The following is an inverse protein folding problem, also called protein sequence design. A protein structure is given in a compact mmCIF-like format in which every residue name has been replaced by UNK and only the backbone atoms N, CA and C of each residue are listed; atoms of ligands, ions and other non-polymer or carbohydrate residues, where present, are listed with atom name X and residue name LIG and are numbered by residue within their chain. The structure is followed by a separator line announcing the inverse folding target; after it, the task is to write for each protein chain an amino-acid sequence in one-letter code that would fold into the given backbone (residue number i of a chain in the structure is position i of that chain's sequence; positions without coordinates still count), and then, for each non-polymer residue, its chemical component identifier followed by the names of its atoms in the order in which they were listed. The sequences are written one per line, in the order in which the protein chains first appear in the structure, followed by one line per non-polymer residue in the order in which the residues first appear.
data_IF_170748864809
#
_entry.id   IF_170748864809
#
_cell.length_a   1.000
_cell.length_b   1.000
_cell.length_c   1.000
_cell.angle_alpha   90.00
_cell.angle_beta   90.00
_cell.angle_gamma   90.00
#
_symmetry.space_group_name_H-M   'P 1'
#
loop_
_entity.id
_entity.type
_entity.pdbx_description
1 polymer ?
#
# COMPACT_ATOMS: atom_id res chain seq x y z
N UNK A 1 9.46 1.66 2.28
CA UNK A 1 10.88 0.69 1.33
C UNK A 1 10.28 -0.25 0.59
N UNK A 2 10.67 0.10 -0.55
CA UNK A 2 9.99 -1.36 -1.58
C UNK A 2 10.42 -2.54 -1.61
N UNK A 3 10.06 -3.62 -1.06
CA UNK A 3 10.02 -4.90 -1.18
C UNK A 3 10.77 -5.95 -2.11
N UNK A 4 9.81 -5.74 -3.41
CA UNK A 4 9.83 -6.53 -4.38
C UNK A 4 9.94 -6.26 -5.67
N UNK A 5 11.11 -5.23 -5.67
CA UNK A 5 11.18 -5.30 -7.77
C UNK A 5 11.67 -6.63 -8.55
N UNK A 6 12.42 -7.69 -7.93
CA UNK A 6 12.93 -8.49 -7.99
C UNK A 6 11.57 -9.41 -8.63
N UNK A 7 10.86 -9.68 -7.95
CA UNK A 7 9.87 -10.46 -7.91
C UNK A 7 8.90 -10.06 -9.65
N UNK A 8 8.73 -8.52 -9.74
CA UNK A 8 7.89 -8.15 -10.63
C UNK A 8 9.00 -8.73 -11.80
N UNK A 9 9.83 -9.11 -12.37
CA UNK A 9 10.25 -8.95 -13.07
C UNK A 9 10.92 -10.83 -13.84
N UNK A 10 10.72 -11.37 -12.01
CA UNK A 10 11.60 -12.93 -12.21
C UNK A 10 10.02 -13.75 -12.16
N UNK A 11 8.80 -13.21 -11.25
CA UNK A 11 7.80 -14.18 -11.57
C UNK A 11 7.19 -14.78 -12.82
N UNK A 12 6.77 -16.44 -13.22
CA UNK A 12 6.36 -16.27 -14.45
C UNK A 12 4.83 -16.01 -14.75
N UNK A 13 4.54 -15.54 -15.84
CA UNK A 13 3.31 -14.98 -15.70
C UNK A 13 2.04 -15.90 -15.22
N UNK A 14 2.48 -17.12 -15.48
CA UNK A 14 1.33 -18.55 -14.79
C UNK A 14 1.14 -18.04 -13.27
N UNK A 15 1.80 -17.09 -12.53
CA UNK A 15 1.57 -17.42 -11.39
C UNK A 15 1.06 -15.74 -11.40
N UNK A 16 1.05 -15.06 -11.87
CA UNK A 16 0.70 -13.50 -11.88
C UNK A 16 1.67 -12.33 -11.48
N UNK A 17 1.21 -11.70 -10.99
CA UNK A 17 2.35 -10.52 -10.78
C UNK A 17 2.99 -10.79 -9.68
N UNK A 18 4.47 -10.21 -9.76
CA UNK A 18 5.04 -10.18 -8.99
C UNK A 18 4.88 -8.97 -7.70
N UNK A 19 4.02 -7.97 -7.92
CA UNK A 19 3.59 -6.71 -7.69
C UNK A 19 3.18 -6.87 -6.03
N UNK A 20 2.71 -7.93 -5.51
CA UNK A 20 2.07 -8.29 -4.45
C UNK A 20 2.57 -7.30 -3.00
N UNK A 21 3.59 -7.81 -2.95
CA UNK A 21 4.62 -7.19 -1.94
C UNK A 21 4.73 -7.54 -0.24
N UNK A 22 4.51 -8.95 -0.37
CA UNK A 22 4.72 -9.97 1.09
C UNK A 22 6.05 -10.49 1.54
N UNK A 23 6.78 -10.59 0.80
CA UNK A 23 7.49 -11.19 0.74
C UNK A 23 9.46 -10.33 0.92
N UNK A 24 10.08 -10.55 1.63
CA UNK A 24 11.05 -10.04 1.76
C UNK A 24 12.48 -10.43 0.53
N UNK A 25 12.64 -9.27 -0.30
CA UNK A 25 13.99 -9.98 -1.50
C UNK A 25 15.21 -10.15 -0.50
N UNK A 26 15.84 -10.88 -0.07
CA UNK A 26 16.81 -11.33 0.74
C UNK A 26 18.06 -10.96 0.15
N UNK A 27 18.16 -10.51 -0.97
CA UNK A 27 19.51 -10.41 -1.65
C UNK A 27 19.63 -8.51 -1.27
N UNK A 28 18.63 -8.12 -1.32
CA UNK A 28 18.70 -6.47 -1.20
C UNK A 28 18.37 -6.33 0.75
N UNK A 29 18.13 -7.54 1.55
CA UNK A 29 17.92 -7.21 2.79
C UNK A 29 18.05 -8.53 3.28
N UNK A 30 18.88 -8.85 3.39
CA UNK A 30 19.12 -9.79 4.19
C UNK A 30 19.06 -10.41 5.32
N UNK A 31 18.95 -9.38 6.15
CA UNK A 31 18.36 -9.77 7.65
C UNK A 31 17.16 -8.17 7.72
N UNK A 32 16.13 -8.30 7.63
CA UNK A 32 14.86 -7.28 7.54
C UNK A 32 14.68 -6.89 9.31
N UNK A 33 14.41 -7.78 10.08
CA UNK A 33 14.52 -7.64 11.52
C UNK A 33 15.92 -6.49 12.14
N UNK A 34 16.97 -7.06 11.50
CA UNK A 34 17.79 -6.28 12.33
C UNK A 34 18.25 -5.10 11.27
N UNK A 35 17.41 -4.63 10.26
CA UNK A 35 17.14 -3.69 8.90
C UNK A 35 16.56 -2.84 9.96
N UNK A 36 15.42 -3.30 10.02
CA UNK A 36 13.98 -2.35 10.59
C UNK A 36 14.45 -1.92 12.18
N UNK A 37 14.75 -2.86 13.16
CA UNK A 37 15.21 -2.21 14.12
C UNK A 37 16.21 -1.28 14.51
N UNK A 38 17.35 -0.95 13.42
CA UNK A 38 18.59 -0.19 13.03
C UNK A 38 18.00 0.90 13.27
N UNK A 39 16.62 1.31 11.82
CA UNK A 39 15.85 2.32 11.53
C UNK A 39 15.05 2.85 12.96
N UNK A 40 14.84 2.19 13.59
CA UNK A 40 14.04 2.46 14.70
C UNK A 40 15.03 3.15 15.93
N UNK A 41 15.94 2.08 16.10
CA UNK A 41 17.12 2.66 16.53
C UNK A 41 17.76 4.56 16.32
N UNK A 42 17.27 4.93 15.06
CA UNK A 42 17.48 6.28 14.66
C UNK A 42 16.49 7.22 14.57
N UNK A 43 15.44 6.91 15.16
CA UNK A 43 13.51 7.22 15.13
C UNK A 43 13.36 7.41 14.46
N UNK A 44 13.43 6.09 13.24
CA UNK A 44 12.59 6.52 12.00
C UNK A 44 11.58 5.71 12.00
N UNK A 45 10.17 6.06 11.01
CA UNK A 45 9.30 4.32 11.14
C UNK A 45 9.18 4.20 9.53
N UNK A 46 8.75 2.91 9.51
CA UNK A 46 8.84 2.14 8.07
C UNK A 46 7.31 1.62 7.80
N UNK A 47 7.28 2.20 6.57
CA UNK A 47 5.76 1.64 5.66
C UNK A 47 6.78 0.93 4.54
N UNK A 48 5.80 -0.19 4.13
CA UNK A 48 5.83 -1.37 3.28
C UNK A 48 4.49 -0.95 2.34
N UNK A 49 5.24 -0.90 0.83
CA UNK A 49 3.83 -1.03 -0.17
C UNK A 49 3.68 -2.13 -0.79
N UNK A 50 1.97 -1.99 -0.60
CA UNK A 50 1.47 -3.05 -1.04
C UNK A 50 0.42 -2.94 -2.04
N UNK A 51 0.20 -3.91 -3.13
CA UNK A 51 -0.85 -4.30 -4.21
C UNK A 51 -1.87 -5.29 -3.76
N UNK A 52 -2.71 -5.47 -2.69
CA UNK A 52 -3.70 -6.37 -2.44
C UNK A 52 -4.52 -6.53 -3.73
N UNK A 53 -4.82 -5.96 -4.63
CA UNK A 53 -5.71 -6.45 -5.55
C UNK A 53 -5.22 -7.86 -6.66
N UNK A 54 -3.81 -7.84 -6.38
CA UNK A 54 -3.31 -9.27 -7.31
C UNK A 54 -3.34 -10.61 -5.87
N UNK A 55 -3.95 -10.69 -5.15
CA UNK A 55 -4.29 -11.53 -3.59
C UNK A 55 -2.64 -11.64 -3.18
N UNK A 56 -2.60 -13.23 -2.60
CA UNK A 56 -1.61 -13.83 -2.41
C UNK A 56 -1.17 -14.81 -3.41
N UNK A 57 0.12 -14.85 -3.58
CA UNK A 57 0.85 -16.12 -4.88
C UNK A 57 1.54 -16.59 -4.14
N UNK A 58 2.11 -17.78 -4.80
CA UNK A 58 2.49 -18.90 -4.01
C UNK A 58 3.93 -18.64 -4.02
N UNK A 59 4.24 -18.04 -4.60
CA UNK A 59 6.04 -17.53 -4.13
C UNK A 59 6.29 -16.59 -2.89
N UNK A 60 4.99 -15.94 -2.67
CA UNK A 60 5.10 -15.50 -0.79
C UNK A 60 5.17 -16.33 0.13
N UNK A 61 6.35 -15.92 1.17
CA UNK A 61 6.44 -16.50 2.20
C UNK A 61 5.52 -16.92 3.25
N UNK A 62 4.14 -15.92 3.25
CA UNK A 62 3.23 -16.35 4.06
C UNK A 62 2.43 -17.12 3.15
N UNK A 63 2.27 -17.69 1.87
CA UNK A 63 1.03 -18.37 1.03
C UNK A 63 0.62 -19.05 1.97
N UNK A 64 1.54 -20.30 2.07
CA UNK A 64 0.98 -21.39 2.76
C UNK A 64 0.35 -21.33 4.15
N UNK A 65 0.39 -20.37 4.84
CA UNK A 65 -0.25 -20.23 6.17
C UNK A 65 -1.49 -19.56 5.36
N UNK A 66 -1.38 -18.57 4.68
CA UNK A 66 -2.68 -17.79 4.13
C UNK A 66 -3.46 -18.81 3.55
N UNK A 67 -3.30 -19.65 2.92
CA UNK A 67 -3.91 -20.69 2.54
C UNK A 67 -4.22 -22.19 3.33
N UNK A 68 -3.83 -22.53 4.50
CA UNK A 68 -4.54 -23.02 5.97
C UNK A 68 -5.34 -22.82 6.59
N UNK A 69 -4.97 -20.82 6.68
CA UNK A 69 -6.19 -20.45 7.76
C UNK A 69 -7.48 -19.67 6.53
N UNK A 70 -7.65 -20.53 5.66
CA UNK A 70 -8.69 -20.56 4.89
C UNK A 70 -8.97 -21.48 4.09
N UNK A 71 -8.38 -22.59 5.14
CA UNK A 71 -9.26 -24.07 4.73
C UNK A 71 -8.86 -24.61 3.29
N UNK A 72 -7.80 -23.79 2.93
CA UNK A 72 -7.61 -24.16 1.20
C UNK A 72 -6.30 -24.78 0.64
N UNK A 73 -5.86 -25.96 0.07
CA UNK A 73 -4.98 -26.94 -0.24
C UNK A 73 -4.15 -25.80 -0.49
N UNK A 74 -2.55 -25.65 -0.81
CA UNK A 74 -1.17 -24.95 -1.25
C UNK A 74 -0.87 -25.73 -2.00
N UNK A 75 -1.12 -27.06 -2.13
CA UNK A 75 -0.01 -28.12 -3.03
C UNK A 75 -0.65 -27.77 -4.83
N UNK A 76 -1.11 -26.91 -5.10
CA UNK A 76 -1.67 -26.76 -6.70
C UNK A 76 -0.87 -25.48 -6.63
N UNK A 77 -0.38 -24.65 -6.17
CA UNK A 77 0.38 -23.16 -6.32
C UNK A 77 -0.84 -22.18 -6.78
N UNK A 78 -1.82 -22.34 -6.48
CA UNK A 78 -3.03 -21.60 -7.08
C UNK A 78 -2.94 -20.26 -6.36
N UNK A 79 -3.13 -19.44 -6.87
CA UNK A 79 -2.92 -17.88 -6.24
C UNK A 79 -4.60 -17.86 -5.47
N UNK A 80 -4.17 -17.09 -3.96
CA UNK A 80 -5.35 -16.83 -3.45
C UNK A 80 -5.90 -15.17 -3.92
N UNK A 81 -7.34 -15.39 -4.38
CA UNK A 81 -7.37 -14.38 -4.83
C UNK A 81 -8.23 -13.33 -3.62
N UNK A 82 -7.88 -11.95 -4.21
CA UNK A 82 -8.13 -10.73 -3.45
C UNK A 82 -9.80 -10.82 -2.99
N UNK A 83 -10.12 -11.00 -1.67
CA UNK A 83 -11.70 -10.02 -1.95
C UNK A 83 -11.91 -9.45 -0.67
N UNK A 84 -11.97 -8.18 -0.52
CA UNK A 84 -11.92 -7.00 0.57
C UNK A 84 -13.37 -7.46 0.96
N UNK A 85 -14.67 -8.54 0.88
CA UNK A 85 -15.78 -8.57 1.24
C UNK A 85 -16.04 -10.15 1.36
N UNK A 86 -14.92 -10.65 1.64
CA UNK A 86 -14.79 -11.90 2.95
C UNK A 86 -14.19 -11.90 3.62
N UNK A 87 -14.82 -11.92 4.99
CA UNK A 87 -14.21 -11.96 6.20
C UNK A 87 -13.47 -12.33 6.83
N UNK A 88 -13.57 -14.09 6.29
CA UNK A 88 -12.54 -15.14 6.26
C UNK A 88 -10.98 -14.61 5.45
N UNK A 89 -10.92 -13.98 4.48
CA UNK A 89 -10.01 -13.27 3.89
C UNK A 89 -9.06 -12.11 4.49
N UNK A 90 -10.35 -11.66 4.95
CA UNK A 90 -9.50 -10.16 5.63
C UNK A 90 -9.35 -10.56 6.84
N UNK A 91 -9.56 -11.51 7.48
CA UNK A 91 -9.07 -11.93 8.85
C UNK A 91 -7.86 -12.56 8.59
N UNK A 92 -7.74 -13.37 7.63
CA UNK A 92 -6.36 -14.08 7.13
C UNK A 92 -5.37 -13.27 6.88
N UNK A 93 -5.85 -12.06 5.93
CA UNK A 93 -4.99 -10.64 5.23
C UNK A 93 -4.33 -10.41 6.52
N UNK A 94 -5.37 -9.86 7.69
CA UNK A 94 -4.69 -8.91 8.65
C UNK A 94 -3.58 -10.24 9.87
N UNK A 95 -4.16 -11.08 9.95
CA UNK A 95 -3.18 -11.61 11.24
C UNK A 95 -2.54 -12.46 10.73
N UNK A 96 -2.49 -13.17 9.41
CA UNK A 96 -1.46 -13.96 8.91
C UNK A 96 -0.39 -13.29 7.99
N UNK A 97 -0.90 -12.29 7.32
CA UNK A 97 0.06 -11.94 6.03
C UNK A 97 0.47 -10.81 6.67
N UNK A 98 -0.07 -9.79 7.35
CA UNK A 98 0.34 -8.78 7.89
C UNK A 98 0.89 -8.21 9.26
N UNK A 99 0.26 -9.51 9.83
CA UNK A 99 0.90 -9.15 11.52
C UNK A 99 2.65 -9.39 11.16
N UNK A 100 2.83 -10.85 10.40
CA UNK A 100 4.39 -11.46 10.77
C UNK A 100 4.90 -10.36 9.79
N UNK A 101 4.83 -9.37 8.86
CA UNK A 101 5.64 -8.27 8.92
C UNK A 101 6.02 -7.19 9.60
N UNK A 102 4.74 -6.78 10.66
CA UNK A 102 4.73 -6.32 11.84
C UNK A 102 5.65 -6.38 12.64
N UNK A 103 5.43 -7.77 13.40
CA UNK A 103 6.24 -8.64 14.57
C UNK A 103 7.88 -8.21 14.04
N UNK A 104 8.27 -8.15 12.89
CA UNK A 104 9.53 -8.29 11.98
C UNK A 104 10.23 -6.18 12.23
N UNK A 105 8.89 -5.81 12.23
CA UNK A 105 9.12 -4.09 12.87
C UNK A 105 8.45 -3.44 11.54
N UNK A 106 7.64 -3.49 10.67
CA UNK A 106 6.81 -2.62 9.54
C UNK A 106 5.93 -1.59 11.11
N UNK A 107 5.82 -0.63 10.79
CA UNK A 107 5.11 0.32 11.65
C UNK A 107 3.61 0.76 11.09
N UNK A 108 3.34 0.54 9.77
CA UNK A 108 2.20 0.87 8.91
C UNK A 108 2.45 0.65 7.69
N UNK A 109 0.79 0.66 6.97
CA UNK A 109 0.92 0.31 5.25
C UNK A 109 1.01 1.09 4.63
N UNK A 110 0.70 1.62 3.63
CA UNK A 110 1.14 2.20 2.03
C UNK A 110 0.58 1.43 1.45
N UNK A 111 -1.11 1.00 1.16
CA UNK A 111 -1.92 0.82 0.19
C UNK A 111 -2.18 1.20 -0.95
N UNK A 112 -1.30 0.74 -2.20
CA UNK A 112 -1.31 1.47 -3.20
C UNK A 112 -2.06 1.20 -4.41
N UNK A 113 -2.69 1.67 -5.28
CA UNK A 113 -3.41 1.12 -6.65
C UNK A 113 -5.00 1.74 -5.61
N UNK A 114 -6.06 1.16 -6.94
CA UNK A 114 -7.19 1.33 -6.91
C UNK A 114 -7.95 0.12 -5.97
N UNK A 115 -6.99 -1.11 -6.10
CA UNK A 115 -7.24 -2.54 -5.77
C UNK A 115 -8.70 -3.46 -6.62
N UNK A 116 -9.04 -2.41 -7.68
CA UNK A 116 -9.88 -3.33 -8.75
C UNK A 116 -10.68 -2.11 -9.19
N UNK A 117 -12.12 -2.25 -10.00
CA UNK A 117 -13.16 -1.73 -10.31
C UNK A 117 -14.34 -1.78 -10.11
N UNK A 118 -14.34 -3.34 -9.21
CA UNK A 118 -15.75 -3.48 -8.33
C UNK A 118 -15.26 -4.67 -7.11
N UNK A 119 -15.56 -4.98 -6.25
CA UNK A 119 -16.04 -6.06 -5.14
C UNK A 119 -17.14 -6.97 -5.60
N UNK A 120 -17.28 -8.05 -4.92
CA UNK A 120 -18.20 -8.53 -4.82
C UNK A 120 -19.91 -8.01 -4.77
N UNK A 121 -19.58 -7.10 -3.80
CA UNK A 121 -20.74 -6.43 -3.34
C UNK A 121 -20.85 -4.96 -4.27
N UNK A 122 -21.86 -5.24 -5.12
CA UNK A 122 -22.31 -3.79 -6.18
C UNK A 122 -22.58 -2.57 -5.59
N UNK A 123 -21.86 -1.96 -5.76
CA UNK A 123 -21.69 -0.42 -5.50
C UNK A 123 -20.79 -0.23 -4.58
N UNK A 124 -19.62 -1.10 -4.10
CA UNK A 124 -19.02 -1.06 -2.97
C UNK A 124 -17.32 -0.70 -3.48
N UNK A 125 -16.65 -0.14 -3.26
CA UNK A 125 -15.26 -0.05 -3.72
C UNK A 125 -14.81 -0.47 -3.00
N UNK A 126 -13.37 -1.06 -4.00
CA UNK A 126 -12.22 -2.17 -2.89
C UNK A 126 -11.83 -1.37 -2.07
N UNK A 127 -10.94 -0.02 -2.59
CA UNK A 127 -9.76 0.75 -1.65
C UNK A 127 -10.39 0.94 -0.63
N UNK A 128 -11.53 1.68 -0.88
CA UNK A 128 -12.91 2.30 0.69
C UNK A 128 -12.86 1.22 1.47
N UNK A 129 -13.05 0.13 0.95
CA UNK A 129 -13.20 -0.95 2.63
C UNK A 129 -11.93 -1.15 2.81
N UNK A 130 -10.85 -1.72 2.01
CA UNK A 130 -9.21 -1.34 2.49
C UNK A 130 -8.77 -0.28 3.71
N UNK A 131 -9.19 1.25 2.86
CA UNK A 131 -8.58 2.02 3.70
C UNK A 131 -9.46 2.07 5.15
N UNK A 132 -10.77 1.62 5.27
CA UNK A 132 -11.65 1.37 6.56
C UNK A 132 -11.28 0.09 7.37
N UNK A 133 -10.74 -0.88 6.83
CA UNK A 133 -10.26 -2.08 7.47
C UNK A 133 -8.56 -1.92 7.91
N UNK A 134 -7.70 -0.94 6.89
CA UNK A 134 -6.27 -0.81 7.66
C UNK A 134 -6.20 -0.12 8.76
N UNK A 135 -7.43 1.56 8.53
CA UNK A 135 -7.45 2.19 9.43
C UNK A 135 -7.83 1.92 10.57
N UNK A 136 -8.56 0.75 11.16
CA UNK A 136 -9.17 0.29 12.12
C UNK A 136 -7.75 -0.59 12.87
N UNK A 137 -7.41 -1.34 12.46
CA UNK A 137 -6.35 -2.41 12.05
C UNK A 137 -5.03 -1.81 13.06
N UNK A 138 -4.74 -1.13 11.80
CA UNK A 138 -3.36 -0.39 12.50
C UNK A 138 -3.84 1.03 13.99
N UNK A 139 -4.94 1.16 14.29
CA UNK A 139 -5.27 1.52 15.61
C UNK A 139 -5.27 0.13 17.01
N UNK A 140 -4.68 -0.61 16.66
CA UNK A 140 -4.84 -1.57 17.72
C UNK A 140 -3.71 -1.42 18.78
N UNK A 141 -3.68 -1.70 19.78
CA UNK A 141 -2.72 -1.77 20.97
C UNK A 141 -2.72 -0.30 21.40
N UNK A 142 -3.87 0.58 21.35
CA UNK A 142 -3.83 1.87 21.67
C UNK A 142 -3.03 3.20 20.62
N UNK A 143 -2.39 2.28 19.71
CA UNK A 143 -1.83 3.17 18.55
C UNK A 143 -3.08 4.07 17.89
N UNK A 144 -2.53 5.23 17.78
CA UNK A 144 -2.98 6.08 16.68
C UNK A 144 -3.30 5.67 15.25
N UNK A 145 -4.17 5.05 14.86
CA UNK A 145 -4.70 4.66 13.44
C UNK A 145 -4.59 5.59 12.69
N UNK A 146 -3.65 5.22 11.50
CA UNK A 146 -3.09 5.66 10.03
C UNK A 146 -2.86 4.52 8.89
N UNK A 147 -3.59 5.04 7.83
CA UNK A 147 -3.11 4.32 6.72
C UNK A 147 -2.69 5.43 5.80
N UNK A 148 -1.70 4.62 4.99
CA UNK A 148 -1.80 5.51 3.95
C UNK A 148 -1.61 4.90 2.49
N UNK A 149 -2.60 5.67 1.93
CA UNK A 149 -3.20 5.72 0.63
C UNK A 149 -3.45 6.33 -0.19
N UNK A 150 -4.14 6.27 -1.19
CA UNK A 150 -5.26 6.76 -2.44
C UNK A 150 -6.14 6.86 -2.16
N UNK A 151 -6.99 8.04 -3.00
CA UNK A 151 -8.05 8.26 -2.83
C UNK A 151 -9.47 7.51 -3.26
N UNK A 152 -10.16 7.53 -2.23
CA UNK A 152 -11.18 6.09 -2.67
C UNK A 152 -12.89 6.46 -2.81
N UNK A 153 -12.80 8.40 -3.35
CA UNK A 153 -14.37 8.47 -3.78
C UNK A 153 -14.78 9.21 -1.98
N UNK A 154 -15.98 9.72 -1.92
CA UNK A 154 -16.33 10.45 -0.87
C UNK A 154 -16.47 9.46 0.74
N UNK A 155 -15.62 10.06 1.64
CA UNK A 155 -15.29 9.38 2.83
C UNK A 155 -13.73 9.23 3.05
N UNK A 156 -13.00 9.26 2.09
CA UNK A 156 -11.82 9.08 2.20
C UNK A 156 -10.76 10.00 2.90
N UNK A 157 -11.27 10.89 3.78
CA UNK A 157 -10.78 11.49 4.70
C UNK A 157 -10.81 11.35 6.30
N UNK A 158 -11.66 10.22 6.42
CA UNK A 158 -11.90 9.42 7.59
C UNK A 158 -10.49 8.36 8.01
N UNK A 159 -9.79 8.82 6.62
CA UNK A 159 -8.58 7.46 6.93
C UNK A 159 -7.26 8.30 6.63
N UNK A 160 -6.85 9.09 6.93
CA UNK A 160 -5.78 9.54 6.82
C UNK A 160 -4.09 8.88 6.39
N UNK A 161 -3.59 8.52 5.94
CA UNK A 161 -3.29 10.00 4.86
C UNK A 161 -3.38 9.55 3.45
N UNK A 162 -4.13 10.74 2.59
CA UNK A 162 -3.93 9.95 0.97
C UNK A 162 -2.68 10.80 0.73
N UNK A 163 -2.66 10.41 -0.67
CA UNK A 163 -1.43 10.26 -1.30
C UNK A 163 -1.75 10.70 -2.95
N UNK A 164 -1.16 12.14 -3.76
CA UNK A 164 -1.62 11.62 -5.34
C UNK A 164 -1.07 10.61 -6.08
N UNK A 165 -0.16 9.99 -5.63
CA UNK A 165 0.68 8.93 -6.48
C UNK A 165 0.68 8.85 -7.52
N UNK A 166 1.22 8.32 -8.63
CA UNK A 166 1.82 8.68 -10.42
C UNK A 166 1.39 9.86 -11.19
N UNK A 167 1.88 10.93 -10.27
CA UNK A 167 1.27 12.36 -10.51
C UNK A 167 2.52 12.57 -12.50
N UNK A 168 2.08 12.76 -13.20
CA UNK A 168 2.46 13.29 -14.30
C UNK A 168 3.50 14.16 -14.08
N UNK A 169 4.85 14.02 -14.77
CA UNK A 169 5.74 15.08 -14.19
C UNK A 169 5.55 16.21 -15.30
N UNK A 170 4.85 17.12 -14.79
CA UNK A 170 4.25 18.08 -15.54
C UNK A 170 3.62 19.64 -14.80
N UNK A 171 3.63 21.02 -15.61
CA UNK A 171 3.54 22.04 -14.69
C UNK A 171 1.93 22.14 -14.05
N UNK A 172 1.24 21.48 -15.06
CA UNK A 172 -0.29 21.38 -14.95
C UNK A 172 -0.97 20.17 -14.15
N UNK A 173 0.15 19.31 -13.92
CA UNK A 173 0.23 18.70 -12.46
C UNK A 173 0.23 19.22 -11.50
N UNK A 174 1.53 19.83 -11.31
CA UNK A 174 1.50 20.71 -10.16
C UNK A 174 0.41 21.82 -9.74
N UNK A 175 0.38 22.86 -10.91
CA UNK A 175 -0.88 23.99 -10.71
C UNK A 175 -2.34 23.25 -10.00
N UNK A 176 -2.71 21.87 -10.78
CA UNK A 176 -3.56 21.08 -10.12
C UNK A 176 -4.10 20.99 -8.20
N UNK A 177 -2.09 20.78 -7.74
CA UNK A 177 -1.75 20.49 -6.45
C UNK A 177 -2.60 21.55 -5.59
N UNK A 178 -2.14 22.52 -5.28
CA UNK A 178 -2.76 23.84 -4.99
C UNK A 178 -4.28 23.79 -4.56
N UNK A 179 -4.91 23.79 -5.47
CA UNK A 179 -6.55 23.82 -5.91
C UNK A 179 -7.45 22.51 -5.13
N UNK A 180 -6.26 21.29 -5.44
CA UNK A 180 -6.70 20.24 -4.82
C UNK A 180 -7.19 20.23 -3.37
N UNK A 181 -5.80 20.92 -2.61
CA UNK A 181 -5.59 20.63 -1.30
C UNK A 181 -6.26 21.66 -1.07
N UNK A 182 -6.48 22.94 -1.37
CA UNK A 182 -7.62 23.93 -0.27
C UNK A 182 -9.26 23.44 -0.46
N UNK A 183 -9.68 22.45 -1.81
CA UNK A 183 -10.78 22.35 -1.85
C UNK A 183 -11.35 20.97 -0.63
N UNK A 184 -10.07 20.12 -0.56
CA UNK A 184 -10.25 18.88 -0.36
C UNK A 184 -9.65 19.01 1.78
N UNK A 185 -9.24 20.23 2.20
CA UNK A 185 -9.04 20.39 3.24
C UNK A 185 -10.63 21.03 3.41
N UNK A 186 -11.75 21.81 2.73
CA UNK A 186 -13.04 22.01 3.25
C UNK A 186 -13.70 21.02 3.55
N UNK A 187 -13.40 19.74 3.49
CA UNK A 187 -14.48 18.39 3.81
C UNK A 187 -13.46 17.93 4.94
N UNK A 188 -12.21 18.66 5.21
CA UNK A 188 -11.43 17.43 6.60
C UNK A 188 -10.48 16.85 5.69
N UNK A 189 -9.96 16.38 4.31
CA UNK A 189 -8.94 15.70 3.90
C UNK A 189 -7.87 16.50 3.64
N UNK A 190 -7.26 17.09 4.83
CA UNK A 190 -6.23 17.93 4.98
C UNK A 190 -4.41 17.13 4.94
N UNK A 191 -4.72 16.22 5.41
CA UNK A 191 -3.77 15.23 5.70
C UNK A 191 -3.39 14.22 3.86
N UNK A 192 -2.42 15.00 3.63
CA UNK A 192 -1.99 14.75 2.20
C UNK A 192 -0.94 14.39 1.76
N UNK A 193 -0.36 13.56 1.27
CA UNK A 193 1.37 13.71 0.92
C UNK A 193 1.29 13.97 -0.78
N UNK A 194 2.21 14.45 -1.37
CA UNK A 194 2.62 14.44 -2.58
C UNK A 194 3.02 13.96 -3.51
N UNK A 195 2.90 13.49 -4.54
CA UNK A 195 3.81 12.61 -5.46
C UNK A 195 5.04 13.93 -6.34
N UNK A 196 6.15 14.46 -5.38
CA UNK A 196 6.80 15.23 -5.22
C UNK A 196 8.47 15.09 -6.45
N UNK A 197 7.15 16.20 -7.28
CA UNK A 197 8.34 16.11 -8.57
C UNK A 197 7.71 15.29 -9.34
N UNK A 198 6.67 14.18 -9.44
CA UNK A 198 5.96 13.95 -10.99
C UNK A 198 6.51 12.01 -10.58
N UNK A 199 5.91 11.48 -11.26
CA UNK A 199 6.36 10.15 -10.88
C UNK A 199 6.37 9.28 -12.01
N UNK A 200 5.28 9.69 -13.16
CA UNK A 200 5.23 9.35 -14.70
C UNK A 200 5.33 10.07 -15.59
N UNK A 201 5.66 10.04 -16.35
CA UNK A 201 6.19 10.45 -18.09
C UNK A 201 6.63 12.02 -17.79
N UNK A 202 6.48 12.40 -18.75
CA UNK A 202 7.20 14.02 -18.76
C UNK A 202 8.82 14.25 -19.24
N UNK A 203 9.80 15.17 -19.26
CA UNK A 203 10.88 15.49 -19.35
C UNK A 203 11.22 16.09 -18.28
N UNK A 204 12.35 15.77 -17.42
CA UNK A 204 13.49 16.11 -16.73
C UNK A 204 12.83 18.14 -16.82
N UNK A 205 12.61 18.78 -15.90
CA UNK A 205 12.48 20.32 -15.69
C UNK A 205 12.85 20.61 -13.93
N UNK A 206 14.11 21.19 -14.15
CA UNK A 206 14.30 21.59 -13.02
C UNK A 206 13.73 22.76 -11.84
N UNK A 207 13.17 23.76 -12.63
CA UNK A 207 12.54 24.76 -12.45
C UNK A 207 11.37 23.99 -11.82
N UNK A 208 11.30 22.75 -12.52
CA UNK A 208 9.58 22.26 -12.24
C UNK A 208 9.51 21.66 -10.76
N UNK A 209 10.76 20.70 -10.56
CA UNK A 209 11.26 20.25 -9.86
C UNK A 209 11.07 20.64 -8.71
N UNK A 210 12.12 22.19 -8.28
CA UNK A 210 12.16 23.26 -7.58
C UNK A 210 10.71 23.82 -6.55
N UNK A 211 10.04 23.86 -7.59
CA UNK A 211 8.74 24.34 -7.16
C UNK A 211 7.56 23.45 -6.32
N UNK A 212 8.01 21.89 -7.46
CA UNK A 212 7.24 20.75 -6.72
C UNK A 212 7.59 20.52 -4.89
N UNK A 213 9.21 20.30 -4.76
CA UNK A 213 9.59 20.53 -3.34
C UNK A 213 9.34 21.59 -2.34
N UNK A 214 9.57 22.71 -3.18
CA UNK A 214 8.49 24.28 -1.88
C UNK A 214 7.37 24.05 -1.81
N UNK A 215 6.56 23.60 -2.52
CA UNK A 215 5.16 23.21 -2.28
C UNK A 215 4.57 22.05 -1.67
N UNK A 216 5.74 21.14 -1.37
CA UNK A 216 4.93 19.17 -1.27
C UNK A 216 5.57 19.05 0.26
N UNK A 217 6.47 20.48 0.46
CA UNK A 217 7.28 19.94 1.88
C UNK A 217 6.96 21.08 3.20
#
# INVERSE_FOLDING_TARGET
IYMDWHWVETVPPQFGSGWTGYSWNTDLFPDPEAFLAELHRRGLRTTLNVHPADGVRAFEDSYRAVAEALGRTAADGLPIAFDCTDREFMDAYFDVLHRRLEDQGVDFWWVDWQQGQHSRIPGVDPLWVLNHFHFLDSGRDSKRPMTFSRYAGPGSHRYPVGFSGDSVMSWESLDFQPEFTSRASNIGYGWWSHDIGGHMWGVRDDELATRWVQYGV
#
